data_IF_366045181909
#
_entry.id   IF_366045181909
#
_cell.length_a   1.000
_cell.length_b   1.000
_cell.length_c   1.000
_cell.angle_alpha   90.00
_cell.angle_beta   90.00
_cell.angle_gamma   90.00
#
_symmetry.space_group_name_H-M   'P 1'
#
loop_
_entity.id
_entity.type
_entity.pdbx_description
1 polymer ?
#
# COMPACT_ATOMS: atom_id res chain seq x y z
N UNK A 1 12.53 -26.15 29.50
CA UNK A 1 10.63 -25.82 28.78
C UNK A 1 10.79 -24.45 28.03
N UNK A 2 10.93 -25.31 26.94
CA UNK A 2 10.60 -24.19 25.72
C UNK A 2 9.45 -23.91 24.89
N UNK A 3 8.48 -22.85 25.62
CA UNK A 3 7.58 -22.23 25.47
C UNK A 3 7.33 -22.06 23.42
N UNK A 4 6.71 -22.92 23.14
CA UNK A 4 6.11 -22.60 22.25
C UNK A 4 5.29 -21.81 22.60
N UNK A 5 5.10 -20.81 22.03
CA UNK A 5 3.88 -19.71 21.67
C UNK A 5 4.08 -19.60 20.50
N UNK A 6 3.39 -20.75 19.92
CA UNK A 6 2.95 -21.21 18.92
C UNK A 6 1.53 -19.98 18.46
N UNK A 7 1.73 -18.85 18.13
CA UNK A 7 0.55 -18.18 17.75
C UNK A 7 0.62 -18.41 16.08
N UNK A 8 -0.33 -19.28 16.21
CA UNK A 8 -0.62 -20.11 14.61
C UNK A 8 -1.55 -19.08 14.18
N UNK A 9 -0.86 -18.24 13.01
CA UNK A 9 -1.44 -17.17 12.24
C UNK A 9 -2.23 -18.11 11.47
N UNK A 10 -4.24 -17.86 12.13
CA UNK A 10 -5.14 -18.66 11.18
C UNK A 10 -5.32 -18.01 9.60
N UNK A 11 -4.85 -17.79 8.75
CA UNK A 11 -4.48 -17.59 7.70
C UNK A 11 -5.64 -18.64 7.25
N UNK A 12 -6.71 -17.92 6.80
CA UNK A 12 -7.99 -18.96 6.10
C UNK A 12 -7.23 -19.16 4.70
N UNK A 13 -6.72 -20.69 4.58
CA UNK A 13 -6.00 -21.11 3.03
C UNK A 13 -7.06 -20.72 2.10
N UNK A 14 -8.32 -20.34 2.01
CA UNK A 14 -9.17 -19.46 0.47
C UNK A 14 -8.88 -18.56 0.15
N UNK A 15 -7.92 -17.56 1.27
CA UNK A 15 -7.70 -16.30 0.92
C UNK A 15 -6.47 -15.91 0.35
N UNK A 16 -6.57 -15.01 -0.79
CA UNK A 16 -5.40 -14.53 -1.62
C UNK A 16 -4.60 -13.72 -0.78
N UNK A 17 -3.25 -14.12 -1.76
CA UNK A 17 -1.75 -14.02 -0.74
C UNK A 17 -1.89 -12.30 -0.16
N UNK A 18 -2.55 -11.63 -1.25
CA UNK A 18 -2.84 -10.30 -0.99
C UNK A 18 -3.52 -9.55 0.47
N UNK A 19 -4.55 -10.69 0.75
CA UNK A 19 -5.29 -10.41 1.55
C UNK A 19 -4.34 -10.85 2.79
N UNK A 20 -3.58 -11.99 3.07
CA UNK A 20 -2.76 -12.54 4.07
C UNK A 20 -1.17 -11.47 4.62
N UNK A 21 -1.01 -11.07 3.20
CA UNK A 21 -0.19 -9.95 3.54
C UNK A 21 -0.41 -8.72 4.31
N UNK A 22 -2.34 -8.18 3.39
CA UNK A 22 -2.62 -7.19 4.36
C UNK A 22 -2.82 -7.69 6.00
N UNK A 23 -3.28 -8.51 6.52
CA UNK A 23 -3.53 -9.18 7.70
C UNK A 23 -2.13 -9.07 8.76
N UNK A 24 -1.43 -9.63 8.22
CA UNK A 24 0.03 -9.56 8.57
C UNK A 24 0.36 -8.13 8.95
N UNK A 25 0.21 -7.36 7.83
CA UNK A 25 0.74 -5.70 7.95
C UNK A 25 -0.02 -5.40 9.05
N UNK A 26 -1.42 -5.64 9.62
CA UNK A 26 -2.79 -4.75 10.22
C UNK A 26 -2.45 -5.68 11.67
N UNK A 27 -1.30 -7.00 11.91
CA UNK A 27 -1.24 -6.90 13.21
C UNK A 27 -0.01 -6.67 13.91
N UNK A 28 1.12 -6.09 12.60
CA UNK A 28 2.53 -5.33 12.76
C UNK A 28 2.25 -3.94 13.27
N UNK A 29 0.71 -3.74 12.60
CA UNK A 29 0.55 -2.45 13.17
C UNK A 29 -0.15 -2.08 14.26
N UNK A 30 -0.77 -3.41 14.91
CA UNK A 30 -1.18 -3.70 15.76
C UNK A 30 -0.59 -4.02 18.00
N UNK A 31 0.86 -4.38 16.80
CA UNK A 31 1.87 -4.64 17.88
C UNK A 31 2.64 -3.31 17.94
N UNK A 32 2.52 -2.64 17.25
CA UNK A 32 3.64 -0.91 17.12
C UNK A 32 3.04 -0.15 17.91
N UNK A 33 4.06 0.57 19.04
CA UNK A 33 3.38 1.40 19.67
C UNK A 33 4.06 2.78 19.32
N UNK A 34 3.70 3.19 17.87
CA UNK A 34 3.76 4.24 17.32
C UNK A 34 2.51 5.67 17.03
N UNK A 35 2.78 6.78 17.32
CA UNK A 35 1.61 7.62 16.76
C UNK A 35 1.09 7.54 15.57
N UNK A 36 1.54 6.83 14.40
CA UNK A 36 1.14 7.09 13.10
C UNK A 36 0.52 5.70 12.82
N UNK A 37 -0.26 5.22 13.28
CA UNK A 37 -1.68 4.22 13.01
C UNK A 37 -1.44 4.02 11.59
N UNK A 38 -1.42 2.79 11.32
CA UNK A 38 -1.80 1.77 10.50
C UNK A 38 -0.62 2.18 9.33
N UNK A 39 0.78 2.47 9.40
CA UNK A 39 1.68 2.19 9.21
C UNK A 39 2.00 1.24 7.91
N UNK A 40 2.34 0.24 8.31
CA UNK A 40 2.66 -1.12 7.63
C UNK A 40 1.66 -0.91 6.39
N UNK A 41 -0.08 -1.07 6.65
CA UNK A 41 -0.94 -1.19 6.00
C UNK A 41 -0.97 0.57 4.94
N UNK A 42 -0.43 0.95 5.83
CA UNK A 42 -0.19 2.43 4.38
C UNK A 42 0.99 1.84 3.52
N UNK A 43 1.84 1.14 3.72
CA UNK A 43 3.40 0.97 3.25
C UNK A 43 2.83 -0.28 2.06
N UNK A 44 2.21 -1.18 2.26
CA UNK A 44 1.04 -1.46 1.54
C UNK A 44 0.52 -1.76 0.30
N UNK A 45 -0.58 -0.11 0.62
CA UNK A 45 -1.40 -0.17 -0.23
C UNK A 45 -0.63 0.75 -1.38
N UNK A 46 0.42 1.87 -0.68
CA UNK A 46 1.48 3.00 -1.48
C UNK A 46 2.49 1.77 -2.40
N UNK A 47 2.80 0.52 -1.94
CA UNK A 47 3.65 0.11 -2.77
C UNK A 47 2.64 -0.77 -4.00
N UNK A 48 1.35 -1.21 -3.35
CA UNK A 48 0.48 -1.46 -4.75
C UNK A 48 0.17 -0.59 -5.88
N UNK A 49 -0.20 0.56 -4.99
CA UNK A 49 -0.96 1.74 -5.88
C UNK A 49 0.61 2.06 -6.93
N UNK A 50 1.58 2.05 -6.38
CA UNK A 50 2.90 1.89 -7.28
C UNK A 50 3.07 1.11 -8.28
N UNK A 51 2.56 0.04 -8.17
CA UNK A 51 2.84 -0.72 -9.17
C UNK A 51 1.83 -1.05 -9.92
N UNK A 52 0.54 -0.30 -9.89
CA UNK A 52 -0.44 -0.22 -10.59
C UNK A 52 -0.07 1.04 -11.24
N UNK A 53 0.46 1.97 -11.18
CA UNK A 53 1.12 2.91 -11.70
C UNK A 53 1.86 2.36 -13.29
N UNK A 54 2.88 2.14 -12.45
CA UNK A 54 3.41 1.44 -13.63
C UNK A 54 3.15 0.19 -14.32
N UNK A 55 2.31 -0.95 -13.74
CA UNK A 55 2.03 -1.89 -14.65
C UNK A 55 0.85 -1.43 -15.98
N UNK A 56 0.01 -0.40 -15.90
CA UNK A 56 -1.23 0.18 -16.88
C UNK A 56 -0.81 1.38 -17.22
N UNK A 57 0.36 1.86 -17.48
CA UNK A 57 0.91 3.16 -18.03
C UNK A 57 -0.28 4.00 -18.32
N UNK A 58 -0.92 3.88 -17.28
CA UNK A 58 -2.39 5.26 -17.24
C UNK A 58 -1.64 6.43 -17.19
N UNK A 59 -2.33 7.42 -17.91
CA UNK A 59 -1.72 8.78 -18.30
C UNK A 59 -2.07 9.26 -16.59
N UNK A 60 -1.04 9.55 -15.73
CA UNK A 60 -0.94 9.79 -14.15
C UNK A 60 -1.19 11.44 -14.06
N UNK A 61 -1.45 12.14 -15.56
CA UNK A 61 -2.68 13.18 -15.80
C UNK A 61 -3.90 13.30 -15.00
N UNK A 62 -4.22 12.17 -15.28
CA UNK A 62 -6.08 11.49 -14.92
C UNK A 62 -5.85 10.76 -13.29
N UNK A 63 -4.83 11.10 -12.35
CA UNK A 63 -4.80 10.28 -11.37
C UNK A 63 -6.37 9.81 -10.85
N UNK A 64 -7.38 10.51 -10.46
CA UNK A 64 -8.37 10.28 -10.32
C UNK A 64 -9.28 9.03 -10.69
N UNK A 65 -8.99 8.98 -12.09
CA UNK A 65 -9.35 7.87 -12.72
C UNK A 65 -8.45 6.60 -12.42
N UNK A 66 -7.06 6.69 -11.90
CA UNK A 66 -6.14 5.69 -11.97
C UNK A 66 -6.25 5.18 -10.49
N UNK A 67 -7.22 5.90 -9.34
CA UNK A 67 -7.98 5.51 -8.24
C UNK A 67 -8.77 4.73 -8.38
N UNK A 68 -10.00 5.34 -8.53
CA UNK A 68 -10.79 4.61 -9.07
C UNK A 68 -11.16 3.28 -9.88
N UNK A 69 -9.92 2.82 -10.82
CA UNK A 69 -9.54 1.79 -11.07
C UNK A 69 -8.82 1.43 -10.06
N UNK A 70 -7.92 1.51 -9.11
CA UNK A 70 -7.36 0.50 -8.16
C UNK A 70 -7.92 0.00 -7.54
N UNK A 71 -9.10 1.42 -7.00
CA UNK A 71 -10.14 0.57 -5.78
C UNK A 71 -11.11 -0.83 -6.36
N UNK A 72 -11.34 -0.62 -7.70
CA UNK A 72 -12.35 -1.26 -8.72
C UNK A 72 -11.40 -2.78 -8.70
N UNK A 73 -10.13 -2.43 -9.16
CA UNK A 73 -9.64 -3.99 -9.64
C UNK A 73 -8.39 -4.38 -9.17
N UNK A 74 -7.45 -4.01 -8.41
CA UNK A 74 -6.29 -4.48 -7.49
C UNK A 74 -6.61 -4.75 -6.22
N UNK A 75 -7.42 -4.07 -5.62
CA UNK A 75 -7.21 -3.91 -4.03
C UNK A 75 -8.41 -4.23 -3.37
N UNK A 76 -8.62 -4.94 -1.94
CA UNK A 76 -9.52 -4.75 -1.12
C UNK A 76 -9.36 -4.13 -0.71
N UNK A 77 -10.23 -3.12 0.05
CA UNK A 77 -10.63 -2.24 1.36
C UNK A 77 -10.71 -2.55 2.69
N UNK A 78 -10.96 -3.78 2.33
CA UNK A 78 -11.46 -4.06 3.65
C UNK A 78 -10.83 -5.78 4.09
N UNK A 79 -10.52 -6.36 5.40
CA UNK A 79 -10.36 -7.31 5.92
C UNK A 79 -11.23 -7.85 7.26
N UNK A 80 -11.27 -9.02 7.61
CA UNK A 80 -11.93 -9.51 8.60
C UNK A 80 -10.64 -10.06 9.47
N UNK A 81 -10.85 -9.54 10.66
CA UNK A 81 -9.79 -9.89 11.52
C UNK A 81 -9.90 -10.97 12.32
N UNK A 82 -9.10 -11.83 13.30
CA UNK A 82 -9.49 -13.27 14.14
C UNK A 82 -10.37 -12.81 14.71
N UNK A 83 -11.27 -11.84 15.33
CA UNK A 83 -12.32 -11.53 15.77
C UNK A 83 -13.96 -11.56 15.07
N UNK A 84 -13.47 -11.98 13.59
CA UNK A 84 -14.69 -11.81 12.68
C UNK A 84 -15.07 -10.30 12.73
N UNK A 85 -13.74 -9.52 13.06
CA UNK A 85 -14.48 -7.99 13.12
C UNK A 85 -13.84 -7.48 11.60
N UNK A 86 -15.19 -6.81 10.53
CA UNK A 86 -14.47 -6.04 9.93
C UNK A 86 -14.21 -4.90 9.66
N UNK A 87 -12.62 -4.54 9.77
CA UNK A 87 -11.60 -3.43 9.48
C UNK A 87 -11.90 -3.00 7.60
N UNK A 88 -12.07 -1.65 7.77
CA UNK A 88 -11.92 -1.11 6.89
C UNK A 88 -10.68 -0.26 6.75
N UNK A 89 -10.16 -0.03 5.36
CA UNK A 89 -8.86 0.91 5.21
C UNK A 89 -8.77 2.05 4.08
N UNK A 90 -10.21 2.57 4.41
CA UNK A 90 -10.42 3.11 3.15
C UNK A 90 -9.78 4.28 3.32
N UNK A 91 -9.94 4.67 4.75
CA UNK A 91 -9.22 6.13 5.25
C UNK A 91 -7.97 6.51 4.95
N UNK A 92 -7.11 5.11 4.89
CA UNK A 92 -5.69 5.15 4.86
C UNK A 92 -5.42 5.02 3.15
N UNK A 93 -6.32 4.75 2.57
CA UNK A 93 -6.00 4.61 1.40
C UNK A 93 -6.40 5.61 0.63
N UNK A 94 -7.60 6.79 0.98
CA UNK A 94 -7.43 7.98 0.74
C UNK A 94 -6.37 8.81 1.21
N UNK A 95 -6.03 8.65 2.07
CA UNK A 95 -5.08 9.62 2.83
C UNK A 95 -3.46 9.17 1.84
N UNK A 96 -3.20 8.25 1.37
CA UNK A 96 -2.29 7.86 0.42
C UNK A 96 -2.69 8.88 -0.93
N UNK A 97 -3.44 8.57 -1.21
CA UNK A 97 -4.49 8.88 -2.28
C UNK A 97 -4.37 10.46 -2.39
N UNK A 98 -4.64 11.66 -1.37
CA UNK A 98 -4.83 12.63 -1.36
C UNK A 98 -3.26 13.39 -1.44
N UNK A 99 -2.16 12.84 -0.69
CA UNK A 99 -0.74 12.88 -0.29
C UNK A 99 0.11 13.22 -2.28
N UNK A 100 -0.21 11.70 -2.60
CA UNK A 100 -0.15 11.42 -4.42
C UNK A 100 -0.38 12.67 -5.06
N UNK A 101 -2.07 12.96 -5.26
CA UNK A 101 -2.67 13.83 -5.43
C UNK A 101 -1.79 15.44 -5.36
N UNK A 102 -1.75 15.37 -4.21
CA UNK A 102 -0.96 17.20 -3.92
C UNK A 102 0.56 16.92 -4.38
N UNK A 103 1.11 15.84 -4.91
CA UNK A 103 2.74 15.76 -5.10
C UNK A 103 2.67 15.13 -6.79
N UNK A 104 1.57 15.19 -7.43
CA UNK A 104 1.40 14.69 -9.00
C UNK A 104 2.36 15.14 -9.91
N UNK A 105 3.62 16.33 -9.62
CA UNK A 105 4.46 16.58 -10.67
C UNK A 105 5.60 15.62 -10.29
N UNK A 106 6.00 15.69 -8.96
CA UNK A 106 6.75 14.86 -8.06
C UNK A 106 6.76 13.37 -8.68
N UNK A 107 5.60 12.80 -8.31
CA UNK A 107 4.97 11.52 -8.76
C UNK A 107 5.21 10.78 -10.47
N UNK A 108 5.03 12.03 -11.29
CA UNK A 108 5.31 11.86 -12.62
C UNK A 108 6.69 11.68 -12.89
N UNK A 109 7.71 12.59 -12.22
CA UNK A 109 9.00 12.85 -12.44
C UNK A 109 9.68 11.49 -11.95
N UNK A 110 9.33 10.77 -10.86
CA UNK A 110 10.03 9.64 -10.31
C UNK A 110 9.16 8.56 -11.12
N UNK A 111 7.96 8.45 -11.91
CA UNK A 111 7.98 7.03 -12.31
C UNK A 111 8.39 7.14 -13.56
N UNK A 112 8.55 7.76 -14.14
CA UNK A 112 9.46 7.99 -15.79
C UNK A 112 10.66 7.98 -15.61
N UNK A 113 11.52 8.20 -14.30
CA UNK A 113 12.90 8.00 -14.02
C UNK A 113 13.17 9.35 -14.03
N UNK A 114 12.75 10.30 -14.33
CA UNK A 114 13.60 11.82 -14.58
C UNK A 114 14.29 12.33 -13.50
N UNK A 115 14.17 11.76 -12.33
CA UNK A 115 15.06 11.66 -11.20
C UNK A 115 16.13 11.15 -11.34
N UNK A 116 16.58 9.79 -11.95
CA UNK A 116 17.38 9.68 -12.05
C UNK A 116 18.43 10.07 -12.66
N UNK A 117 17.88 10.24 -13.82
CA UNK A 117 18.55 11.26 -15.09
C UNK A 117 19.07 12.26 -14.54
N UNK A 118 18.57 13.04 -14.26
CA UNK A 118 18.70 14.24 -13.81
C UNK A 118 19.62 14.25 -12.46
N UNK A 119 19.32 13.25 -11.96
CA UNK A 119 20.81 12.58 -10.98
C UNK A 119 22.56 12.66 -11.71
N UNK A 120 21.90 12.06 -12.35
CA UNK A 120 23.52 11.53 -13.23
C UNK A 120 23.99 12.77 -14.09
N UNK A 121 23.23 13.61 -14.50
CA UNK A 121 23.52 14.94 -14.91
C UNK A 121 24.12 15.89 -13.87
N UNK A 122 23.49 15.93 -12.78
CA UNK A 122 24.48 16.88 -11.57
C UNK A 122 25.22 16.18 -10.84
N UNK A 123 25.57 15.05 -11.17
CA UNK A 123 26.92 14.37 -10.70
C UNK A 123 27.84 13.85 -11.82
N UNK A 124 27.97 14.40 -13.06
CA UNK A 124 28.76 14.49 -14.11
C UNK A 124 29.41 13.28 -13.85
N UNK A 125 28.27 12.47 -14.48
CA UNK A 125 28.80 11.09 -15.36
C UNK A 125 28.12 11.16 -16.64
#
# INVERSE_FOLDING_TARGET
>A
MFSENDDSTFFNTNESVAIQQLCFFYQKDLNYEKDDLNSYVKAFYLHHLLDYFRETRVNVKDIDLVFEKFLLEKVKPEIVNNKGIKISFLREIQQIFNLLKKNKKELYSDLRGEYLTNLNKKNGL
#
